data_IF_285798936115
#
_entry.id   IF_285798936115
#
_cell.length_a   1.000
_cell.length_b   1.000
_cell.length_c   1.000
_cell.angle_alpha   90.00
_cell.angle_beta   90.00
_cell.angle_gamma   90.00
#
_symmetry.space_group_name_H-M   'P 1'
#
loop_
_entity.id
_entity.type
_entity.pdbx_description
1 polymer ?
#
# COMPACT_ATOMS: atom_id res chain seq x y z
N UNK A 1 -13.64 -5.51 10.18
CA UNK A 1 -13.53 -4.81 9.20
C UNK A 1 -14.15 -5.18 7.86
N UNK A 2 -14.71 -4.33 6.79
CA UNK A 2 -14.85 -5.04 5.59
C UNK A 2 -13.92 -4.55 4.80
N UNK A 3 -13.39 -5.06 3.66
CA UNK A 3 -12.76 -4.94 2.64
C UNK A 3 -13.53 -4.65 1.79
N UNK A 4 -13.51 -3.39 0.78
CA UNK A 4 -14.84 -3.69 -0.41
C UNK A 4 -13.73 -3.64 -1.76
N UNK A 5 -15.16 -3.63 -2.38
CA UNK A 5 -14.89 -3.76 -4.56
C UNK A 5 -14.69 -2.12 -4.27
N UNK A 6 -13.59 -1.85 -5.00
CA UNK A 6 -13.28 -0.49 -5.98
C UNK A 6 -12.47 -0.72 -6.89
N UNK A 7 -12.90 0.53 -7.90
CA UNK A 7 -12.08 0.49 -9.24
C UNK A 7 -11.26 1.11 -9.11
N UNK A 8 -9.90 0.79 -10.11
CA UNK A 8 -8.32 1.71 -9.47
C UNK A 8 -8.75 2.59 -9.85
N UNK A 9 -9.29 3.55 -10.51
CA UNK A 9 -9.36 4.77 -10.78
C UNK A 9 -9.77 5.35 -9.70
N UNK A 10 -10.60 5.01 -8.69
CA UNK A 10 -10.37 5.57 -7.50
C UNK A 10 -9.56 5.67 -6.43
N UNK A 11 -8.63 4.65 -6.14
CA UNK A 11 -7.77 4.58 -5.50
C UNK A 11 -6.82 6.36 -5.60
N UNK A 12 -6.55 6.49 -4.15
CA UNK A 12 -5.79 7.69 -3.68
C UNK A 12 -4.64 7.60 -2.74
N UNK A 13 -3.65 8.70 -2.90
CA UNK A 13 -2.32 8.28 -1.97
C UNK A 13 -3.32 8.26 -0.63
N UNK A 14 -2.95 6.91 0.23
CA UNK A 14 -2.30 7.06 1.82
C UNK A 14 -3.85 6.25 1.79
N UNK A 15 -4.54 5.41 0.74
CA UNK A 15 -5.44 3.86 0.64
C UNK A 15 -4.92 2.73 1.17
N UNK A 16 -5.02 1.88 2.05
CA UNK A 16 -4.75 0.73 2.54
C UNK A 16 -5.55 -0.32 1.72
N UNK A 17 -5.09 -0.79 0.78
CA UNK A 17 -5.79 -2.03 0.54
C UNK A 17 -4.85 -3.21 0.45
N UNK A 18 -5.69 -4.53 0.15
CA UNK A 18 -5.23 -6.09 0.02
C UNK A 18 -5.13 -6.06 -1.65
N UNK A 19 -3.85 -6.04 -1.63
CA UNK A 19 -3.48 -6.67 -3.18
C UNK A 19 -2.21 -7.67 -3.24
N UNK A 20 -2.72 -8.15 -4.37
CA UNK A 20 -2.13 -9.43 -5.21
C UNK A 20 -0.91 -9.16 -5.62
N UNK A 21 0.10 -9.11 -4.51
CA UNK A 21 1.94 -8.57 -4.90
C UNK A 21 2.57 -9.95 -6.24
N UNK A 22 1.51 -11.37 -6.29
CA UNK A 22 2.39 -12.29 -7.29
C UNK A 22 1.36 -12.77 -7.71
N UNK A 23 0.74 -12.46 -8.56
CA UNK A 23 -0.27 -13.17 -9.07
C UNK A 23 0.17 -14.36 -9.98
N UNK A 24 0.73 -15.06 -9.58
CA UNK A 24 1.40 -16.24 -10.38
C UNK A 24 -0.05 -17.36 -10.24
N UNK A 25 0.16 -18.51 -11.21
CA UNK A 25 -0.46 -19.28 -10.92
C UNK A 25 -0.32 -20.60 -9.82
N UNK A 26 -1.49 -20.66 -9.31
CA UNK A 26 -1.61 -22.20 -8.25
C UNK A 26 -1.19 -21.42 -6.82
N UNK A 27 -0.95 -20.03 -6.68
CA UNK A 27 -0.41 -20.08 -5.79
C UNK A 27 -1.36 -18.26 -5.20
N UNK A 28 -2.50 -17.78 -5.86
CA UNK A 28 -3.22 -17.02 -5.34
C UNK A 28 -3.44 -16.61 -3.78
N UNK A 29 -3.31 -16.97 -3.24
CA UNK A 29 -3.68 -17.07 -1.61
C UNK A 29 -2.44 -16.63 -1.01
N UNK A 30 -1.31 -16.25 -1.21
CA UNK A 30 0.27 -16.15 -0.74
C UNK A 30 0.33 -14.94 -1.18
N UNK A 31 -0.22 -14.09 -2.35
CA UNK A 31 0.34 -13.31 -2.60
C UNK A 31 -0.82 -12.22 -2.08
N UNK A 32 -2.01 -12.09 -1.65
CA UNK A 32 -2.38 -11.19 -1.16
C UNK A 32 -1.79 -10.52 -0.21
N UNK A 33 -1.65 -9.31 0.11
CA UNK A 33 -1.03 -8.70 1.21
C UNK A 33 -1.58 -7.30 1.61
N UNK A 34 -1.52 -6.72 3.01
CA UNK A 34 -1.57 -5.39 2.96
C UNK A 34 -0.44 -4.24 2.51
N UNK A 35 -1.02 -3.34 1.76
CA UNK A 35 -0.36 -2.67 1.41
C UNK A 35 -0.81 -1.05 1.52
N UNK A 36 -0.04 0.12 1.54
CA UNK A 36 -0.51 2.11 1.47
C UNK A 36 0.11 1.72 -0.34
N UNK A 37 -1.02 2.74 -0.96
CA UNK A 37 -0.49 3.17 -1.81
C UNK A 37 -0.15 4.44 -1.51
N UNK A 38 0.96 4.74 -2.30
CA UNK A 38 2.06 6.00 -2.11
C UNK A 38 2.14 7.16 -2.80
N UNK A 39 1.49 7.09 -4.28
CA UNK A 39 1.66 8.06 -5.27
C UNK A 39 -0.10 8.59 -5.45
N UNK A 40 -0.34 9.95 -5.53
CA UNK A 40 -1.44 10.50 -6.52
C UNK A 40 -2.06 9.63 -7.31
N UNK A 41 -3.03 9.86 -8.12
CA UNK A 41 -3.83 9.43 -8.99
C UNK A 41 -3.17 10.57 -10.19
N UNK A 42 -2.36 10.19 -10.90
CA UNK A 42 -1.66 11.10 -11.68
C UNK A 42 -2.00 10.20 -13.48
N UNK A 43 -2.47 11.40 -14.09
CA UNK A 43 -2.88 10.87 -15.13
C UNK A 43 -1.99 9.94 -16.09
N UNK A 44 -0.92 10.51 -16.03
CA UNK A 44 -0.05 10.39 -17.18
C UNK A 44 1.03 8.83 -16.77
N UNK A 45 0.49 9.09 -15.10
CA UNK A 45 1.10 7.35 -14.66
C UNK A 45 0.09 6.36 -15.39
N UNK A 46 -0.85 6.27 -16.14
CA UNK A 46 -1.82 5.21 -16.35
C UNK A 46 -1.97 4.25 -15.54
N UNK A 47 -2.57 4.67 -14.83
CA UNK A 47 -2.87 3.55 -13.37
C UNK A 47 -1.90 2.91 -12.93
N UNK A 48 -0.69 3.36 -12.63
CA UNK A 48 0.43 2.64 -12.19
C UNK A 48 0.82 2.94 -10.67
N UNK A 49 0.49 2.48 -9.85
CA UNK A 49 0.73 3.12 -8.27
C UNK A 49 1.61 2.71 -7.81
N UNK A 50 2.23 3.81 -6.78
CA UNK A 50 3.40 2.86 -6.10
C UNK A 50 3.00 2.55 -4.72
N UNK A 51 3.19 1.51 -4.41
CA UNK A 51 3.03 0.65 -3.57
C UNK A 51 3.73 0.12 -2.46
N UNK A 52 3.40 -0.15 -0.67
CA UNK A 52 5.05 -0.17 -0.36
C UNK A 52 4.00 -1.76 0.57
N UNK A 53 4.32 -2.93 1.05
CA UNK A 53 3.76 -3.76 1.80
C UNK A 53 3.64 -3.31 3.49
N UNK A 54 2.70 -3.87 4.06
CA UNK A 54 2.60 -3.68 5.40
C UNK A 54 2.42 -4.90 6.19
N UNK A 55 3.54 -5.06 7.27
CA UNK A 55 3.99 -6.27 7.71
C UNK A 55 3.60 -6.03 9.39
N UNK A 56 2.98 -7.17 10.34
CA UNK A 56 3.56 -7.31 11.57
C UNK A 56 4.65 -8.08 11.87
N UNK A 57 5.84 -8.59 11.27
CA UNK A 57 6.75 -9.26 11.44
C UNK A 57 7.92 -8.57 11.12
N UNK A 58 8.11 -6.98 11.10
CA UNK A 58 9.21 -6.26 11.03
C UNK A 58 10.01 -6.08 12.14
N UNK A 59 11.26 -5.99 11.72
CA UNK A 59 11.94 -5.35 12.72
C UNK A 59 12.29 -4.22 12.85
N UNK A 60 12.16 -3.44 13.39
CA UNK A 60 12.38 -1.70 13.71
C UNK A 60 13.23 -1.44 12.71
N UNK A 61 12.75 -0.38 11.88
CA UNK A 61 13.74 0.46 10.94
C UNK A 61 13.44 1.55 10.68
N UNK A 62 14.87 2.45 9.94
CA UNK A 62 14.31 4.11 10.47
C UNK A 62 13.10 4.77 9.01
N UNK A 63 13.56 3.32 7.95
CA UNK A 63 12.20 3.85 6.91
C UNK A 63 11.27 3.07 6.55
N UNK A 64 11.07 2.68 7.69
CA UNK A 64 9.99 1.87 8.37
C UNK A 64 8.30 2.94 9.17
N UNK A 65 7.80 2.78 8.42
CA UNK A 65 6.43 3.76 9.17
C UNK A 65 5.25 2.65 10.10
N UNK A 66 5.33 2.94 11.56
CA UNK A 66 4.05 2.29 11.84
C UNK A 66 2.91 2.75 11.95
N UNK A 67 1.78 1.76 11.58
CA UNK A 67 0.31 2.39 11.53
C UNK A 67 -0.10 2.79 12.98
N UNK A 68 -1.19 3.42 12.80
CA UNK A 68 -1.67 3.86 14.43
C UNK A 68 -2.62 3.03 14.66
N UNK A 69 -2.75 3.24 16.55
CA UNK A 69 -3.57 1.87 16.95
C UNK A 69 -5.13 1.71 16.67
N UNK A 70 -5.57 3.02 16.06
CA UNK A 70 -7.06 2.84 15.79
C UNK A 70 -7.48 2.32 14.44
N UNK A 71 -6.23 2.13 13.61
CA UNK A 71 -6.31 1.63 12.08
C UNK A 71 -7.00 0.20 12.21
N UNK A 72 -7.53 -0.31 11.18
CA UNK A 72 -7.75 -1.73 11.04
C UNK A 72 -6.65 -2.82 10.45
N UNK A 73 -5.94 -1.72 10.01
CA UNK A 73 -4.67 -2.84 9.35
C UNK A 73 -4.11 -2.39 10.51
N UNK A 74 -2.85 -3.30 10.54
CA UNK A 74 -2.11 -3.07 11.64
C UNK A 74 -0.34 -3.37 11.44
N UNK A 75 0.63 -2.94 11.67
CA UNK A 75 1.81 -3.43 11.37
C UNK A 75 2.85 -2.32 11.14
N UNK A 76 3.95 -2.08 10.56
CA UNK A 76 4.91 -1.31 9.73
C UNK A 76 4.80 -1.37 8.09
N UNK A 77 4.94 -0.44 7.19
CA UNK A 77 4.68 -0.03 6.53
C UNK A 77 6.28 -0.14 5.92
N UNK A 78 6.66 -0.85 5.08
CA UNK A 78 7.95 -1.51 4.43
C UNK A 78 8.20 -0.09 3.41
N UNK A 79 9.08 0.88 3.64
CA UNK A 79 8.72 1.91 2.52
C UNK A 79 10.07 1.47 1.80
N UNK A 80 11.57 0.63 2.11
CA UNK A 80 12.11 -0.18 1.14
C UNK A 80 11.81 -0.35 0.12
N UNK A 81 10.64 -1.50 0.13
CA UNK A 81 10.31 -2.38 -0.18
C UNK A 81 9.16 -1.72 -1.45
N UNK A 82 8.97 -0.38 -1.69
CA UNK A 82 8.30 0.48 -2.27
C UNK A 82 8.38 -0.21 -3.78
N UNK A 83 7.55 -0.12 -4.55
CA UNK A 83 7.07 -0.42 -6.01
C UNK A 83 6.33 0.24 -6.67
N UNK A 84 6.13 0.25 -8.03
CA UNK A 84 5.83 0.68 -8.98
C UNK A 84 4.40 -0.64 -9.47
N UNK A 85 3.64 -0.47 -9.23
CA UNK A 85 2.50 -1.68 -9.60
C UNK A 85 1.25 -1.21 -10.93
N UNK A 86 1.18 -2.03 -11.37
CA UNK A 86 0.01 -1.63 -12.66
C UNK A 86 -0.95 -2.11 -11.97
N UNK A 87 -2.39 -1.64 -11.05
CA UNK A 87 -3.24 -2.48 -10.75
C UNK A 87 -4.97 -2.43 -11.17
N UNK A 88 -4.45 -1.64 -12.67
CA UNK A 88 -5.69 -2.45 -13.96
C UNK A 88 -5.20 -3.81 -13.98
N UNK A 89 -4.55 -4.46 -13.53
CA UNK A 89 -4.28 -6.15 -13.82
C UNK A 89 -4.20 -6.71 -12.50
N UNK A 90 -4.32 -6.16 -11.67
CA UNK A 90 -3.93 -7.24 -10.26
C UNK A 90 -5.46 -6.82 -9.14
N UNK A 91 -5.59 -7.86 -8.65
CA UNK A 91 -6.94 -7.98 -7.93
C UNK A 91 -6.66 -7.56 -6.70
N UNK A 92 -7.44 -6.48 -5.98
CA UNK A 92 -7.27 -5.80 -4.50
C UNK A 92 -8.40 -5.42 -4.40
N UNK A 93 -8.49 -5.16 -2.76
CA UNK A 93 -9.41 -4.93 -2.16
C UNK A 93 -8.90 -3.64 -1.41
N UNK A 94 -10.38 -2.56 -1.35
CA UNK A 94 -10.19 -1.79 -0.32
C UNK A 94 -10.21 -1.54 0.88
N UNK A 95 -9.29 -1.24 1.78
CA UNK A 95 -9.74 -0.98 3.20
C UNK A 95 -9.98 -0.38 4.12
N UNK A 96 -9.24 0.79 3.93
CA UNK A 96 -9.27 2.02 4.65
C UNK A 96 -8.47 3.08 3.94
N UNK A 97 -8.50 4.18 4.30
CA UNK A 97 -7.87 5.86 4.61
C UNK A 97 -6.69 5.91 5.41
N UNK A 98 -5.82 5.61 5.23
CA UNK A 98 -4.59 6.06 5.89
C UNK A 98 -5.02 7.56 6.55
N UNK A 99 -4.68 7.95 8.21
CA UNK A 99 -4.28 9.14 8.60
C UNK A 99 -3.46 9.78 7.49
N UNK A 100 -3.49 11.19 7.43
CA UNK A 100 -3.17 12.17 6.54
C UNK A 100 -1.12 11.93 7.17
N UNK A 101 -1.09 12.01 8.82
CA UNK A 101 -0.13 12.63 9.32
C UNK A 101 0.88 10.96 9.08
N UNK A 102 0.05 10.21 8.76
CA UNK A 102 0.79 9.01 8.15
C UNK A 102 1.60 9.17 7.33
N UNK A 103 0.56 9.59 6.08
CA UNK A 103 0.91 9.61 4.75
C UNK A 103 2.23 10.47 4.65
N UNK A 104 1.95 11.26 5.46
CA UNK A 104 2.91 12.87 5.08
C UNK A 104 4.50 12.24 5.42
N UNK A 105 4.30 11.52 6.70
CA UNK A 105 5.69 10.47 7.32
C UNK A 105 6.33 9.48 5.87
N UNK A 106 5.51 8.84 5.41
CA UNK A 106 5.75 8.19 4.26
C UNK A 106 6.71 8.82 3.40
N UNK A 107 6.01 10.08 3.16
CA UNK A 107 6.72 10.92 1.65
C UNK A 107 7.79 11.10 2.29
N UNK A 108 7.41 11.92 3.73
CA UNK A 108 9.23 12.59 3.66
C UNK A 108 10.23 11.37 3.79
N UNK A 109 9.67 10.06 4.52
CA UNK A 109 11.05 9.09 4.24
C UNK A 109 11.44 8.87 3.16
N UNK A 110 10.31 8.37 2.06
CA UNK A 110 10.53 8.07 1.05
C UNK A 110 11.59 8.98 0.19
N UNK A 111 11.11 10.31 0.33
CA UNK A 111 12.09 11.14 -0.49
C UNK A 111 13.65 11.12 0.07
N UNK A 112 14.19 10.01 1.60
CA UNK A 112 15.49 10.36 2.05
C UNK A 112 16.31 9.24 0.80
N UNK A 113 15.37 8.34 0.41
CA UNK A 113 15.71 7.15 -0.42
C UNK A 113 16.05 8.04 -2.31
N UNK A 114 15.90 8.91 -2.49
CA UNK A 114 16.64 9.71 -3.80
C UNK A 114 16.87 10.82 -3.57
#
# INVERSE_FOLDING_TARGET
>A
MMAVDKHFSELRQGDIIFLDFNPTKGDEQKGYRPCIVLTKPLRYLNYMFGVAPITTKAKQFPLHVSLTPEMHVQGEVLLEQHRMLDLETRSFKFVERAPIDLVTECTIKLKLMY
#
